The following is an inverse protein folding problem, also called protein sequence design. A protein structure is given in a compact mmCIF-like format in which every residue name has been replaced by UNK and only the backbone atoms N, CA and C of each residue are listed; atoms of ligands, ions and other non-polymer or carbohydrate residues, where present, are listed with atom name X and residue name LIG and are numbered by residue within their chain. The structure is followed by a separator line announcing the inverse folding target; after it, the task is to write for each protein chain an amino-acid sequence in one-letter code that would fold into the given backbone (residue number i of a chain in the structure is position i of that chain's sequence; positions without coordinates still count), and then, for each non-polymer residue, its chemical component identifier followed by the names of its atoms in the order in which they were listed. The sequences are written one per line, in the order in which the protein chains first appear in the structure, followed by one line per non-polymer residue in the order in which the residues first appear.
data_IF_455182247309
#
_entry.id   IF_455182247309
#
_cell.length_a   1.000
_cell.length_b   1.000
_cell.length_c   1.000
_cell.angle_alpha   90.00
_cell.angle_beta   90.00
_cell.angle_gamma   90.00
#
_symmetry.space_group_name_H-M   'P 1'
#
loop_
_entity.id
_entity.type
_entity.pdbx_description
1 polymer ?
#
# COMPACT_ATOMS: atom_id res chain seq x y z
N UNK A 1 10.74 15.69 24.10
CA UNK A 1 9.99 17.32 24.42
C UNK A 1 8.58 16.16 25.17
N UNK A 2 8.16 16.42 26.91
CA UNK A 2 7.07 15.99 27.13
C UNK A 2 5.42 16.55 26.55
N UNK A 3 4.70 15.61 26.62
CA UNK A 3 3.51 15.83 26.19
C UNK A 3 2.85 17.39 26.87
N UNK A 4 2.91 16.92 28.05
CA UNK A 4 2.18 17.88 29.03
C UNK A 4 2.92 19.42 29.36
N UNK A 5 4.03 19.27 28.91
CA UNK A 5 4.56 20.65 28.87
C UNK A 5 4.32 20.93 27.44
N UNK A 6 4.30 20.21 26.33
CA UNK A 6 3.94 20.93 24.80
C UNK A 6 2.51 21.32 25.77
N UNK A 7 1.65 20.58 25.75
CA UNK A 7 0.08 20.89 25.97
C UNK A 7 0.11 22.90 26.66
N UNK A 8 0.31 22.39 27.94
CA UNK A 8 1.05 23.81 28.52
C UNK A 8 1.10 25.11 27.89
N UNK A 9 2.32 24.97 26.87
CA UNK A 9 2.81 25.92 26.12
C UNK A 9 1.56 26.51 25.49
N UNK A 10 1.18 25.73 23.84
CA UNK A 10 0.18 25.43 23.54
C UNK A 10 -1.19 26.50 23.86
N UNK A 11 -1.67 26.30 25.56
CA UNK A 11 -2.55 26.56 25.89
C UNK A 11 -2.35 28.22 26.20
N UNK A 12 -1.22 28.56 26.56
CA UNK A 12 -0.39 29.46 27.07
C UNK A 12 -0.62 30.54 25.77
N UNK A 13 -0.26 29.88 24.73
CA UNK A 13 -0.07 30.46 23.66
C UNK A 13 -1.43 30.92 22.61
N UNK A 14 -2.28 30.09 22.91
CA UNK A 14 -3.42 30.07 22.73
C UNK A 14 -4.17 31.32 23.31
N UNK A 15 -4.48 31.32 25.04
CA UNK A 15 -4.83 32.39 25.19
C UNK A 15 -4.24 33.84 24.81
N UNK A 16 -2.62 34.14 24.68
CA UNK A 16 -1.86 35.16 24.20
C UNK A 16 -2.82 35.46 22.87
N UNK A 17 -2.82 34.67 21.95
CA UNK A 17 -3.74 35.01 20.62
C UNK A 17 -5.42 35.17 20.39
N UNK A 18 -5.90 35.09 21.69
CA UNK A 18 -6.83 35.60 22.05
C UNK A 18 -6.92 37.01 22.17
N UNK A 19 -6.37 37.31 23.84
CA UNK A 19 -5.98 38.42 24.01
C UNK A 19 -5.75 39.86 22.49
N UNK A 20 -4.82 39.24 21.73
CA UNK A 20 -4.48 40.01 20.59
C UNK A 20 -5.62 39.99 19.91
N UNK A 21 -6.71 39.18 19.30
CA UNK A 21 -7.39 39.35 18.91
C UNK A 21 -8.41 40.24 19.35
N UNK A 22 -8.30 40.37 20.39
CA UNK A 22 -10.34 41.24 21.38
C UNK A 22 -9.46 42.44 21.49
N UNK A 23 -7.61 43.02 21.74
CA UNK A 23 -7.39 43.95 21.64
C UNK A 23 -7.24 44.87 19.66
N UNK A 24 -7.19 43.89 19.06
CA UNK A 24 -7.46 44.07 17.46
C UNK A 24 -8.78 44.88 17.22
N UNK A 25 -9.99 43.95 17.43
CA UNK A 25 -10.94 44.27 17.78
C UNK A 25 -11.74 45.38 18.21
N UNK A 26 -11.11 45.79 19.37
CA UNK A 26 -11.38 46.81 19.89
C UNK A 26 -10.81 48.04 19.33
N UNK A 27 -9.47 48.28 18.97
CA UNK A 27 -9.14 48.72 18.33
C UNK A 27 -9.85 49.21 16.49
N UNK A 28 -10.81 48.67 16.30
CA UNK A 28 -11.63 48.76 15.14
C UNK A 28 -10.84 47.89 13.73
N UNK A 29 -9.44 46.99 14.44
CA UNK A 29 -9.03 46.72 13.11
C UNK A 29 -9.99 45.44 12.33
N UNK A 30 -9.69 45.26 10.93
CA UNK A 30 -10.85 44.16 10.47
C UNK A 30 -9.94 42.69 10.90
N UNK A 31 -10.83 41.75 11.29
CA UNK A 31 -10.28 40.71 12.04
C UNK A 31 -9.92 39.90 10.40
N UNK A 32 -8.61 40.12 10.53
CA UNK A 32 -7.88 39.30 9.58
C UNK A 32 -8.56 39.24 8.39
N UNK A 33 -8.46 40.00 6.81
CA UNK A 33 -9.25 39.68 5.63
C UNK A 33 -8.14 38.18 5.04
N UNK A 34 -8.44 37.39 4.53
CA UNK A 34 -7.23 36.37 4.08
C UNK A 34 -6.97 36.53 2.17
N UNK A 35 -8.01 37.23 2.11
CA UNK A 35 -8.29 37.77 0.78
C UNK A 35 -6.91 39.10 0.35
N UNK A 36 -6.75 39.53 1.67
CA UNK A 36 -5.58 40.62 0.98
C UNK A 36 -4.44 39.88 1.86
N UNK A 37 -4.24 38.48 2.16
CA UNK A 37 -3.31 37.99 2.44
C UNK A 37 -2.77 36.43 0.99
N UNK A 38 -2.26 37.03 0.47
CA UNK A 38 -1.98 36.77 -0.99
C UNK A 38 -0.70 35.59 -0.24
N UNK A 39 0.13 35.48 0.81
CA UNK A 39 1.03 34.56 1.24
C UNK A 39 0.19 33.30 2.23
N UNK A 40 -0.72 33.89 2.96
CA UNK A 40 -1.39 32.84 3.75
C UNK A 40 -2.50 32.12 2.83
N UNK A 41 -2.29 32.92 1.55
CA UNK A 41 -3.55 31.82 0.77
C UNK A 41 -2.85 30.79 -0.27
N UNK A 42 -1.72 31.15 -0.52
CA UNK A 42 -0.81 30.18 -1.40
C UNK A 42 -0.28 29.29 0.03
N UNK A 43 -0.20 29.22 1.30
CA UNK A 43 0.42 28.33 1.74
C UNK A 43 -1.06 27.76 2.45
N UNK A 44 -2.17 27.91 2.46
CA UNK A 44 -3.32 26.91 2.59
C UNK A 44 -3.75 26.11 1.27
N UNK A 45 -3.38 26.92 0.14
CA UNK A 45 -3.52 26.10 -1.10
C UNK A 45 -2.45 25.06 -1.20
N UNK A 46 -1.11 25.42 -0.83
CA UNK A 46 0.36 24.27 -0.75
C UNK A 46 -0.32 23.50 0.50
N UNK A 47 -1.31 23.19 1.40
CA UNK A 47 -1.52 22.24 2.55
C UNK A 47 -2.81 21.56 1.91
N UNK A 48 -3.39 22.23 1.44
CA UNK A 48 -4.48 21.35 0.79
C UNK A 48 -4.06 20.21 -0.06
N UNK A 49 -3.43 20.71 -1.17
CA UNK A 49 -2.52 19.67 -2.22
C UNK A 49 -1.98 18.96 -1.38
N UNK A 50 -1.18 18.97 -0.54
CA UNK A 50 -0.34 17.97 0.28
C UNK A 50 -1.22 16.88 0.86
N UNK A 51 -2.23 17.63 1.58
CA UNK A 51 -3.26 16.15 2.40
C UNK A 51 -4.03 15.63 0.87
N UNK A 52 -4.52 16.22 -0.44
CA UNK A 52 -5.00 15.61 -1.00
C UNK A 52 -3.84 14.46 -1.89
N UNK A 53 -2.83 15.02 -1.78
CA UNK A 53 -1.62 13.89 -2.52
C UNK A 53 -1.17 12.59 -1.24
N UNK A 54 -1.18 13.10 0.31
CA UNK A 54 -1.45 12.00 0.81
C UNK A 54 -2.82 11.26 0.88
N UNK A 55 -4.16 11.68 0.91
CA UNK A 55 -4.87 10.89 0.45
C UNK A 55 -4.77 9.79 -0.77
N UNK A 56 -4.98 10.49 -1.97
CA UNK A 56 -4.66 10.00 -2.81
C UNK A 56 -3.43 8.82 -3.04
N UNK A 57 -2.68 8.81 -1.94
CA UNK A 57 -1.36 7.66 -2.01
C UNK A 57 -1.85 6.47 -1.41
N UNK A 58 -2.94 7.01 -0.24
CA UNK A 58 -3.10 6.05 0.89
C UNK A 58 -4.84 5.22 0.10
N UNK A 59 -5.57 5.90 -1.14
CA UNK A 59 -6.45 4.78 -1.42
C UNK A 59 -5.26 4.08 -2.56
N UNK A 60 -4.87 4.55 -3.29
CA UNK A 60 -3.85 3.57 -4.30
C UNK A 60 -3.44 2.22 -3.42
N UNK A 61 -2.71 2.77 -2.17
CA UNK A 61 -2.27 1.55 -1.77
C UNK A 61 -3.22 0.70 -1.15
N UNK A 62 -4.37 0.93 -0.97
CA UNK A 62 -5.46 0.36 -0.31
C UNK A 62 -6.01 -0.41 -1.32
N UNK A 63 -5.86 0.20 -2.56
CA UNK A 63 -6.42 -0.62 -3.28
C UNK A 63 -5.19 -1.71 -3.87
N UNK A 64 -4.14 -1.35 -4.07
CA UNK A 64 -3.14 -2.89 -4.46
C UNK A 64 -3.23 -3.61 -3.23
N UNK A 65 -3.72 -3.48 -1.98
CA UNK A 65 -3.28 -4.26 -0.85
C UNK A 65 -4.98 -5.30 -1.11
N UNK A 66 -6.02 -4.88 -1.57
CA UNK A 66 -7.25 -5.18 -1.94
C UNK A 66 -6.93 -6.75 -3.22
N UNK A 67 -6.26 -6.02 -3.94
CA UNK A 67 -5.67 -6.57 -5.11
C UNK A 67 -4.94 -7.89 -4.64
N UNK A 68 -3.77 -7.90 -4.12
CA UNK A 68 -3.26 -8.69 -3.49
C UNK A 68 -3.65 -9.84 -2.57
N UNK A 69 -4.65 -9.31 -1.68
CA UNK A 69 -5.25 -9.57 -0.77
C UNK A 69 -7.15 -10.64 -1.45
N UNK A 70 -6.90 -10.44 -2.49
CA UNK A 70 -8.26 -11.05 -3.72
C UNK A 70 -6.90 -12.30 -3.96
N UNK A 71 -6.10 -12.28 -4.74
CA UNK A 71 -5.34 -13.18 -4.93
C UNK A 71 -4.86 -14.39 -4.38
N UNK A 72 -6.03 -15.46 -5.11
CA UNK A 72 -5.63 -16.66 -4.49
C UNK A 72 -4.32 -17.35 -4.87
N UNK A 73 -3.97 -17.12 -3.60
CA UNK A 73 -2.24 -17.62 -3.36
C UNK A 73 -2.01 -19.76 -3.07
N UNK A 74 -2.39 -20.51 -4.10
CA UNK A 74 -2.41 -21.57 -3.81
C UNK A 74 -1.01 -21.90 -3.70
N UNK A 75 -0.69 -22.78 -2.22
CA UNK A 75 0.90 -23.44 -1.97
C UNK A 75 0.84 -25.05 -2.33
N UNK A 76 2.08 -25.24 -2.95
CA UNK A 76 2.10 -26.87 -2.72
C UNK A 76 2.85 -27.54 -1.55
N UNK A 77 3.08 -28.26 -1.18
CA UNK A 77 4.09 -28.97 -1.07
C UNK A 77 4.43 -30.17 -0.86
N UNK A 78 5.81 -30.26 -1.51
CA UNK A 78 6.50 -31.50 -2.15
C UNK A 78 7.20 -32.15 -1.08
N UNK A 79 7.89 -33.36 -1.37
CA UNK A 79 8.77 -34.21 -0.42
C UNK A 79 10.09 -33.98 -1.28
N UNK A 80 10.97 -33.42 -0.34
CA UNK A 80 12.96 -33.30 -1.06
C UNK A 80 13.00 -33.87 -2.23
N UNK A 81 12.43 -34.95 -2.70
CA UNK A 81 12.49 -35.92 -3.68
C UNK A 81 12.30 -35.29 -4.98
N UNK A 82 10.81 -34.96 -5.10
CA UNK A 82 10.33 -34.36 -5.89
C UNK A 82 10.59 -33.19 -6.23
N UNK A 83 10.67 -31.87 -5.32
CA UNK A 83 11.04 -30.63 -5.20
C UNK A 83 12.87 -31.06 -6.36
N UNK A 84 13.82 -31.71 -5.52
CA UNK A 84 14.81 -31.89 -6.33
C UNK A 84 14.66 -32.02 -7.91
N UNK A 85 13.76 -32.97 -7.89
CA UNK A 85 13.81 -33.32 -9.48
C UNK A 85 12.86 -32.04 -10.47
N UNK A 86 11.94 -31.20 -9.79
CA UNK A 86 11.42 -29.75 -10.68
C UNK A 86 12.08 -29.16 -10.68
N UNK A 87 13.32 -28.72 -9.74
CA UNK A 87 14.20 -27.84 -9.83
C UNK A 87 15.28 -28.42 -10.93
N UNK A 88 15.84 -29.61 -10.79
CA UNK A 88 16.79 -30.20 -11.93
C UNK A 88 16.20 -29.62 -13.33
N UNK A 89 15.14 -30.00 -13.18
CA UNK A 89 14.32 -29.63 -14.67
C UNK A 89 13.97 -27.85 -15.10
N UNK A 90 13.40 -27.02 -13.76
CA UNK A 90 13.60 -25.98 -13.94
C UNK A 90 14.72 -25.08 -14.53
N UNK A 91 16.01 -25.57 -14.00
CA UNK A 91 17.41 -24.87 -13.93
C UNK A 91 17.92 -25.64 -15.91
N UNK A 92 17.07 -27.19 -16.25
CA UNK A 92 17.64 -27.01 -17.52
C UNK A 92 16.74 -26.63 -18.39
N UNK A 93 15.33 -25.56 -18.38
CA UNK A 93 14.41 -25.34 -19.60
C UNK A 93 14.52 -23.91 -19.07
N UNK A 94 15.05 -23.36 -18.27
CA UNK A 94 14.92 -22.09 -17.96
C UNK A 94 13.85 -21.26 -17.26
N UNK A 95 13.07 -22.23 -16.79
CA UNK A 95 11.63 -22.24 -16.49
C UNK A 95 12.03 -22.03 -14.61
N UNK A 96 10.61 -21.42 -14.49
CA UNK A 96 10.64 -21.12 -12.81
C UNK A 96 9.74 -22.56 -12.34
N UNK A 97 10.03 -22.96 -11.13
CA UNK A 97 9.41 -24.03 -10.86
C UNK A 97 7.98 -24.19 -10.85
N UNK A 98 7.62 -23.45 -10.82
CA UNK A 98 5.81 -23.23 -10.77
C UNK A 98 5.07 -23.39 -11.83
N UNK A 99 6.01 -22.72 -12.82
CA UNK A 99 5.69 -23.32 -14.77
C UNK A 99 6.12 -24.66 -14.57
N UNK A 100 7.18 -25.36 -13.84
CA UNK A 100 7.37 -26.68 -14.31
C UNK A 100 5.71 -27.51 -13.66
N UNK A 101 5.73 -27.23 -12.66
CA UNK A 101 4.23 -27.32 -11.93
C UNK A 101 3.07 -27.63 -12.76
N UNK A 102 2.91 -26.07 -13.12
CA UNK A 102 1.89 -25.75 -13.80
C UNK A 102 0.99 -26.63 -15.06
N UNK A 103 2.61 -26.89 -16.16
CA UNK A 103 2.65 -27.90 -17.17
C UNK A 103 2.26 -29.16 -16.51
N UNK A 104 2.81 -29.87 -15.83
CA UNK A 104 2.42 -30.75 -14.52
C UNK A 104 1.11 -31.21 -14.78
N UNK A 105 0.55 -29.90 -13.74
CA UNK A 105 -0.62 -29.54 -13.58
C UNK A 105 -1.99 -30.05 -14.97
N UNK A 106 -1.96 -29.24 -15.95
CA UNK A 106 -2.01 -28.87 -16.92
C UNK A 106 -2.33 -30.33 -17.95
N UNK A 107 -1.50 -30.82 -17.74
CA UNK A 107 -1.00 -32.38 -18.21
C UNK A 107 -1.75 -33.62 -17.69
N UNK A 108 -1.93 -33.40 -16.54
CA UNK A 108 -2.63 -34.64 -15.65
C UNK A 108 -4.12 -35.28 -16.54
N UNK A 109 -4.32 -36.90 -16.33
CA UNK A 109 -4.78 -37.50 -17.33
C UNK A 109 -5.59 -38.33 -15.76
N UNK A 110 -7.15 -38.12 -15.81
CA UNK A 110 -7.14 -39.30 -14.77
C UNK A 110 -8.58 -40.38 -15.79
N UNK A 111 -7.92 -41.72 -14.82
CA UNK A 111 -8.39 -43.08 -15.34
C UNK A 111 -9.81 -43.10 -15.12
N UNK A 112 -10.44 -44.10 -15.48
CA UNK A 112 -11.49 -44.47 -15.14
C UNK A 112 -12.00 -45.06 -13.53
N UNK A 113 -10.61 -45.66 -13.03
CA UNK A 113 -10.75 -45.97 -11.81
C UNK A 113 -10.23 -45.12 -10.87
N UNK A 114 -9.74 -43.96 -11.41
CA UNK A 114 -9.57 -42.74 -10.71
C UNK A 114 -7.79 -42.45 -10.63
N UNK A 115 -6.63 -43.00 -11.42
CA UNK A 115 -5.56 -43.28 -11.19
C UNK A 115 -5.05 -41.80 -11.85
N UNK A 116 -4.01 -40.97 -11.19
CA UNK A 116 -3.84 -39.58 -11.53
C UNK A 116 -2.48 -39.99 -12.86
N UNK A 117 -2.46 -39.79 -13.99
CA UNK A 117 -0.79 -39.89 -14.79
C UNK A 117 -0.93 -38.25 -15.40
N UNK A 118 0.45 -37.95 -15.93
CA UNK A 118 0.66 -37.30 -16.53
C UNK A 118 1.88 -37.89 -17.58
N UNK A 119 0.72 -37.50 -19.23
CA UNK A 119 2.02 -38.18 -20.71
C UNK A 119 2.95 -37.70 -19.86
N UNK A 120 4.25 -38.69 -21.27
CA UNK A 120 5.74 -37.94 -21.31
C UNK A 120 5.40 -36.43 -22.09
N UNK A 121 6.31 -35.72 -21.57
CA UNK A 121 6.45 -34.32 -21.95
C UNK A 121 7.33 -33.81 -21.96
N UNK A 122 7.97 -32.53 -22.94
CA UNK A 122 9.51 -31.84 -22.71
C UNK A 122 8.70 -30.67 -22.39
N UNK A 123 8.92 -29.82 -20.96
CA UNK A 123 8.48 -28.24 -20.69
C UNK A 123 9.04 -27.80 -21.68
N UNK A 124 8.26 -26.43 -21.95
CA UNK A 124 9.01 -25.37 -23.14
C UNK A 124 8.18 -24.46 -22.36
N UNK A 125 8.31 -23.07 -22.90
CA UNK A 125 7.81 -22.01 -22.86
C UNK A 125 6.67 -21.53 -23.55
#
# INVERSE_FOLDING_TARGET
MDRERLAAIWRAQHAEWQRVRDLMTAAGWSVYEPERDAQGSVWAREREERLAGALATQNTSGERQREEADELRAEVRLSAASSRLVQTVASRTGLRPSQVLAQLAERIVIGEDGTVSVPPFTPSW
#
